data_IF_083277729885
#
_entry.id   IF_083277729885
#
_cell.length_a   1.000
_cell.length_b   1.000
_cell.length_c   1.000
_cell.angle_alpha   90.00
_cell.angle_beta   90.00
_cell.angle_gamma   90.00
#
_symmetry.space_group_name_H-M   'P 1'
#
loop_
_entity.id
_entity.type
_entity.pdbx_description
1 polymer ?
#
# COMPACT_ATOMS: atom_id res chain seq x y z
N UNK A 1 -31.36 -22.24 47.68
CA UNK A 1 -30.57 -22.44 46.55
C UNK A 1 -29.64 -21.81 45.91
N UNK A 2 -28.36 -21.82 45.52
CA UNK A 2 -27.76 -20.97 44.94
C UNK A 2 -27.13 -22.04 43.70
N UNK A 3 -27.44 -21.15 42.80
CA UNK A 3 -26.66 -21.55 41.20
C UNK A 3 -25.62 -20.87 40.76
N UNK A 4 -24.78 -20.92 40.66
CA UNK A 4 -23.27 -21.01 40.01
C UNK A 4 -23.36 -20.53 38.72
N UNK A 5 -23.57 -20.13 37.87
CA UNK A 5 -23.10 -20.29 36.40
C UNK A 5 -21.99 -19.67 35.96
N UNK A 6 -20.88 -20.82 36.01
CA UNK A 6 -19.19 -20.39 35.31
C UNK A 6 -19.19 -20.18 33.86
N UNK A 7 -19.82 -19.26 33.36
CA UNK A 7 -19.20 -19.11 31.69
C UNK A 7 -18.14 -18.87 31.26
N UNK A 8 -17.42 -19.88 31.18
CA UNK A 8 -16.22 -19.64 29.79
C UNK A 8 -16.16 -19.42 28.74
N UNK A 9 -15.86 -17.91 28.30
CA UNK A 9 -15.70 -17.37 27.33
C UNK A 9 -14.48 -17.84 26.65
N UNK A 10 -14.96 -18.73 25.71
CA UNK A 10 -13.85 -19.29 24.57
C UNK A 10 -13.43 -17.83 23.75
N UNK A 11 -12.19 -17.69 24.40
CA UNK A 11 -11.79 -16.79 22.94
C UNK A 11 -10.92 -17.16 22.20
N UNK A 12 -10.80 -17.27 20.70
CA UNK A 12 -10.84 -17.88 19.99
C UNK A 12 -8.83 -17.19 20.07
N UNK A 13 -7.98 -18.37 20.27
CA UNK A 13 -6.61 -17.72 19.54
C UNK A 13 -6.32 -17.10 18.55
N UNK A 14 -6.04 -15.96 18.00
CA UNK A 14 -5.47 -15.28 16.69
C UNK A 14 -4.21 -16.05 16.20
N UNK A 15 -5.28 -16.51 15.42
CA UNK A 15 -3.42 -17.60 14.28
C UNK A 15 -2.85 -16.18 14.26
N UNK A 16 -1.51 -16.09 14.68
CA UNK A 16 -0.24 -15.85 14.52
C UNK A 16 0.26 -15.42 12.89
N UNK A 17 -0.16 -14.60 12.59
CA UNK A 17 0.22 -14.24 11.09
C UNK A 17 1.98 -14.78 10.81
N UNK A 18 2.17 -16.15 10.16
CA UNK A 18 3.91 -15.82 10.03
C UNK A 18 4.07 -14.88 8.98
N UNK A 19 5.80 -14.18 9.88
CA UNK A 19 6.34 -13.50 9.78
C UNK A 19 6.42 -13.46 7.98
N UNK A 20 6.25 -12.56 7.67
CA UNK A 20 6.17 -12.47 5.74
C UNK A 20 7.85 -12.81 5.69
N UNK A 21 8.13 -13.61 4.45
CA UNK A 21 9.70 -13.81 4.30
C UNK A 21 9.55 -12.78 3.65
N UNK A 22 11.36 -12.58 3.91
CA UNK A 22 12.42 -11.30 3.28
C UNK A 22 12.29 -11.85 2.02
N UNK A 23 12.18 -10.42 0.92
CA UNK A 23 12.57 -10.66 -0.25
C UNK A 23 14.08 -11.03 -0.64
N UNK A 24 14.50 -12.08 -1.85
CA UNK A 24 15.68 -12.11 -1.89
C UNK A 24 15.96 -10.64 -2.92
N UNK A 25 15.04 -10.64 -3.60
CA UNK A 25 15.54 -9.27 -4.57
C UNK A 25 14.51 -7.84 -4.02
N UNK A 26 14.79 -6.86 -4.27
CA UNK A 26 14.18 -5.58 -3.85
C UNK A 26 14.49 -4.82 -5.48
N UNK A 27 13.40 -4.44 -5.99
CA UNK A 27 13.48 -3.47 -7.30
C UNK A 27 12.56 -2.04 -6.82
N UNK A 28 13.16 -1.06 -6.98
CA UNK A 28 12.36 0.38 -6.62
C UNK A 28 13.04 0.77 -8.04
N UNK A 29 11.52 1.25 -8.74
CA UNK A 29 11.61 2.18 -9.62
C UNK A 29 10.70 3.76 -9.53
N UNK A 30 11.87 4.40 -9.48
CA UNK A 30 10.81 6.12 -8.92
C UNK A 30 10.35 6.76 -10.05
N UNK A 31 9.80 7.14 -10.95
CA UNK A 31 9.55 7.62 -11.73
C UNK A 31 9.60 9.34 -11.75
N UNK A 32 10.28 9.53 -12.15
CA UNK A 32 10.59 10.94 -12.71
C UNK A 32 9.31 12.09 -13.19
N UNK A 33 9.31 13.04 -12.77
CA UNK A 33 8.29 14.32 -13.68
C UNK A 33 8.94 14.48 -14.81
N UNK A 34 9.97 14.71 -14.96
CA UNK A 34 10.97 14.77 -16.30
C UNK A 34 10.89 14.06 -17.25
N UNK A 35 10.43 12.38 -16.78
CA UNK A 35 9.95 11.79 -18.21
C UNK A 35 11.75 10.86 -17.80
N UNK A 36 12.82 11.00 -16.86
CA UNK A 36 13.71 10.19 -16.47
C UNK A 36 13.28 9.35 -15.45
N UNK A 37 13.53 8.14 -15.20
CA UNK A 37 13.19 7.17 -13.73
C UNK A 37 13.89 6.62 -13.68
N UNK A 38 14.24 6.60 -12.47
CA UNK A 38 15.55 6.07 -11.61
C UNK A 38 14.87 4.63 -10.88
N UNK A 39 15.80 3.62 -11.35
CA UNK A 39 16.16 2.63 -10.99
C UNK A 39 16.90 2.16 -9.64
N UNK A 40 16.56 1.73 -8.94
CA UNK A 40 17.47 0.60 -7.77
C UNK A 40 17.23 -0.67 -7.22
N UNK A 41 18.34 -1.58 -7.78
CA UNK A 41 17.75 -3.23 -7.48
C UNK A 41 18.92 -3.44 -6.44
N UNK A 42 18.62 -4.25 -5.19
CA UNK A 42 19.13 -4.39 -4.20
C UNK A 42 18.95 -5.78 -3.94
N UNK A 43 19.92 -6.38 -3.84
CA UNK A 43 20.01 -7.92 -3.41
C UNK A 43 20.18 -8.26 -1.80
N UNK A 44 19.63 -9.12 -1.05
CA UNK A 44 19.65 -9.16 0.67
C UNK A 44 20.68 -10.04 0.19
N UNK A 45 21.61 -11.18 -0.55
CA UNK A 45 22.54 -11.48 0.00
C UNK A 45 23.69 -10.68 -1.07
N UNK A 46 25.03 -11.40 -0.64
CA UNK A 46 26.19 -10.95 -1.44
C UNK A 46 26.12 -11.37 -2.63
N UNK A 47 26.05 -10.45 -3.94
CA UNK A 47 26.45 -10.92 -5.12
C UNK A 47 27.57 -10.26 -5.48
N UNK A 48 28.12 -10.71 -6.97
CA UNK A 48 29.36 -10.38 -7.58
C UNK A 48 29.16 -9.16 -8.12
N UNK A 49 30.09 -8.46 -8.22
CA UNK A 49 29.35 -6.73 -9.46
C UNK A 49 29.93 -7.39 -10.31
N UNK A 50 30.28 -8.55 -11.11
CA UNK A 50 30.57 -9.03 -12.13
C UNK A 50 28.93 -9.85 -12.61
N UNK A 51 27.69 -10.28 -11.83
CA UNK A 51 26.97 -11.31 -11.85
C UNK A 51 25.56 -9.93 -11.68
N UNK A 52 25.77 -8.73 -10.97
CA UNK A 52 25.33 -7.74 -11.03
C UNK A 52 24.67 -6.60 -12.09
N UNK A 53 26.06 -6.75 -12.88
CA UNK A 53 26.31 -5.69 -14.36
C UNK A 53 25.84 -7.05 -15.56
N UNK A 54 25.94 -8.23 -15.17
CA UNK A 54 25.35 -9.34 -16.43
C UNK A 54 23.94 -9.22 -16.31
N UNK A 55 23.52 -9.06 -14.97
CA UNK A 55 22.00 -9.44 -15.10
C UNK A 55 21.25 -7.92 -15.24
N UNK A 56 22.25 -6.97 -14.95
CA UNK A 56 21.78 -5.41 -15.32
C UNK A 56 21.74 -5.30 -17.13
N UNK A 57 22.51 -6.36 -17.50
CA UNK A 57 22.61 -6.29 -18.93
C UNK A 57 21.75 -6.69 -19.88
N UNK A 58 20.92 -8.38 -19.30
CA UNK A 58 20.11 -9.25 -19.31
C UNK A 58 18.55 -8.35 -19.72
N UNK A 59 19.12 -7.54 -18.54
CA UNK A 59 17.24 -6.49 -18.25
C UNK A 59 17.14 -5.60 -19.41
N UNK A 60 18.88 -4.76 -19.80
CA UNK A 60 18.39 -3.78 -20.60
C UNK A 60 18.43 -4.15 -22.24
N UNK A 61 18.71 -5.60 -22.28
CA UNK A 61 18.94 -6.40 -23.65
C UNK A 61 17.08 -6.30 -23.79
N UNK A 62 16.57 -6.90 -22.66
CA UNK A 62 15.27 -7.47 -23.26
C UNK A 62 14.48 -6.19 -23.06
N UNK A 63 14.83 -5.28 -22.65
CA UNK A 63 13.64 -4.37 -22.61
C UNK A 63 13.97 -3.11 -23.77
N UNK A 64 15.34 -3.19 -23.99
CA UNK A 64 15.80 -2.23 -25.38
C UNK A 64 15.86 -0.75 -24.56
N UNK A 65 16.02 -0.32 -22.69
CA UNK A 65 16.25 0.67 -21.75
C UNK A 65 17.58 0.87 -22.19
N UNK A 66 17.88 2.63 -22.46
CA UNK A 66 19.02 2.84 -22.34
C UNK A 66 19.25 3.14 -20.75
N UNK A 67 20.69 2.29 -20.29
CA UNK A 67 20.98 2.72 -18.95
C UNK A 67 21.89 3.94 -18.61
N UNK A 68 21.79 5.03 -18.20
CA UNK A 68 22.49 6.20 -17.47
C UNK A 68 23.12 5.76 -16.12
N UNK A 69 23.79 7.01 -15.57
CA UNK A 69 24.55 6.67 -14.38
C UNK A 69 24.01 5.85 -13.45
N UNK A 70 24.96 4.61 -14.36
CA UNK A 70 25.10 2.74 -13.64
C UNK A 70 26.09 3.15 -12.83
N UNK A 71 25.51 2.97 -11.74
CA UNK A 71 26.85 2.51 -10.40
C UNK A 71 26.05 1.20 -9.61
N UNK A 72 27.50 0.16 -9.00
CA UNK A 72 27.09 -1.06 -8.46
C UNK A 72 27.87 -1.07 -7.48
N UNK A 73 27.02 -0.91 -6.23
CA UNK A 73 27.73 -1.10 -4.78
C UNK A 73 27.64 -2.79 -5.09
N UNK A 74 28.95 -3.24 -4.62
CA UNK A 74 29.29 -4.25 -4.01
C UNK A 74 30.42 -4.65 -3.16
N UNK A 75 29.80 -5.60 -2.49
CA UNK A 75 31.36 -5.27 -1.22
C UNK A 75 32.64 -5.75 -1.35
N UNK A 76 33.58 -5.06 -1.21
CA UNK A 76 34.73 -5.74 -1.52
C UNK A 76 35.44 -6.70 -1.23
N UNK A 77 35.19 -6.98 0.17
CA UNK A 77 35.67 -8.00 1.12
C UNK A 77 34.79 -7.75 2.07
N UNK A 78 34.49 -9.22 2.96
CA UNK A 78 33.69 -9.79 4.14
C UNK A 78 34.31 -8.51 5.07
N UNK A 79 33.94 -7.80 5.23
CA UNK A 79 34.39 -6.84 6.66
C UNK A 79 33.40 -6.90 7.83
N UNK A 80 33.66 -7.64 9.02
CA UNK A 80 32.34 -7.64 9.56
C UNK A 80 31.48 -8.10 9.74
N UNK A 81 30.44 -8.20 11.09
CA UNK A 81 29.31 -8.63 11.26
C UNK A 81 28.11 -8.09 10.53
N UNK A 82 28.14 -7.40 9.59
CA UNK A 82 27.17 -6.45 8.63
C UNK A 82 26.74 -7.29 7.53
N UNK A 83 25.36 -7.51 7.32
CA UNK A 83 24.93 -8.18 6.30
C UNK A 83 25.48 -7.32 5.21
N UNK A 84 25.94 -8.51 3.64
CA UNK A 84 26.39 -7.72 2.92
C UNK A 84 25.48 -7.85 1.44
N UNK A 85 24.84 -6.60 1.52
CA UNK A 85 24.18 -6.04 0.58
C UNK A 85 24.78 -5.69 -0.69
N UNK A 86 24.39 -6.11 -1.79
CA UNK A 86 25.05 -5.32 -3.11
C UNK A 86 23.70 -4.75 -4.24
N UNK A 87 23.77 -3.82 -4.75
CA UNK A 87 22.67 -2.57 -4.94
C UNK A 87 23.34 -1.99 -6.35
N UNK A 88 22.25 -2.20 -7.34
CA UNK A 88 22.87 -1.15 -8.79
C UNK A 88 21.57 -0.38 -8.89
N UNK A 89 22.22 0.92 -9.47
CA UNK A 89 21.45 1.68 -9.70
C UNK A 89 21.40 2.37 -11.05
N UNK A 90 20.62 2.68 -11.74
CA UNK A 90 21.07 3.40 -13.31
C UNK A 90 19.47 4.29 -13.06
N UNK A 91 19.76 5.49 -13.93
CA UNK A 91 18.70 6.34 -14.91
C UNK A 91 18.00 5.67 -16.49
N UNK A 92 16.72 6.02 -16.61
CA UNK A 92 16.58 5.40 -17.90
C UNK A 92 15.12 6.18 -18.24
N UNK A 93 15.73 6.74 -19.45
CA UNK A 93 13.80 7.04 -20.16
C UNK A 93 12.90 6.24 -20.11
N UNK A 94 11.95 7.06 -19.44
CA UNK A 94 10.29 6.31 -19.82
C UNK A 94 10.13 4.70 -19.64
N UNK A 95 10.58 4.56 -18.51
CA UNK A 95 10.75 2.68 -18.22
C UNK A 95 8.53 2.89 -17.76
N UNK A 96 8.47 3.92 -16.72
CA UNK A 96 7.23 3.60 -16.75
C UNK A 96 6.14 4.50 -17.67
N UNK A 97 5.28 3.71 -18.56
CA UNK A 97 4.31 3.75 -19.83
C UNK A 97 3.41 4.93 -19.35
N UNK A 98 3.16 5.50 -18.89
CA UNK A 98 2.21 6.49 -18.14
C UNK A 98 0.68 6.25 -18.98
N UNK A 99 0.54 6.68 -20.42
CA UNK A 99 -0.76 6.04 -21.32
C UNK A 99 -1.27 5.31 -21.31
N UNK A 100 -0.05 3.94 -21.03
CA UNK A 100 -0.46 2.70 -21.43
C UNK A 100 -1.21 2.08 -19.78
N UNK A 101 -1.10 2.62 -18.60
CA UNK A 101 -1.41 2.32 -17.53
C UNK A 101 -1.00 0.62 -16.82
N UNK A 102 0.12 0.42 -17.58
CA UNK A 102 0.40 -1.50 -17.40
C UNK A 102 1.88 -0.71 -16.82
N UNK A 103 2.42 -1.33 -15.60
CA UNK A 103 3.65 -1.19 -15.30
C UNK A 103 4.19 -2.17 -15.32
N UNK A 104 5.35 -2.08 -16.01
CA UNK A 104 6.70 -3.29 -16.35
C UNK A 104 7.12 -4.02 -15.43
N UNK A 105 5.99 -4.92 -14.96
CA UNK A 105 6.91 -5.69 -14.00
C UNK A 105 7.73 -7.09 -14.61
N UNK A 106 7.16 -7.64 -15.69
CA UNK A 106 7.66 -8.76 -16.33
C UNK A 106 9.14 -8.77 -16.73
N UNK A 107 9.96 -7.55 -17.53
CA UNK A 107 11.19 -7.58 -17.55
C UNK A 107 11.93 -7.85 -16.30
N UNK A 108 11.66 -7.19 -15.41
CA UNK A 108 12.54 -7.53 -14.26
C UNK A 108 12.24 -9.28 -13.46
N UNK A 109 11.17 -9.70 -13.81
CA UNK A 109 11.00 -10.96 -13.41
C UNK A 109 11.88 -11.72 -14.31
N UNK A 110 11.92 -11.83 -15.82
CA UNK A 110 12.61 -12.36 -16.59
C UNK A 110 13.94 -12.43 -16.42
N UNK A 111 14.58 -10.95 -15.89
CA UNK A 111 15.70 -10.61 -16.35
C UNK A 111 16.58 -11.58 -14.64
N UNK A 112 15.36 -11.77 -13.82
CA UNK A 112 16.14 -11.82 -12.54
C UNK A 112 15.11 -13.21 -11.63
N UNK A 113 14.63 -13.91 -12.68
CA UNK A 113 14.22 -15.17 -12.70
C UNK A 113 15.33 -16.28 -11.47
N UNK A 114 16.39 -16.07 -11.19
CA UNK A 114 16.67 -17.01 -10.39
C UNK A 114 16.60 -16.67 -9.19
N UNK A 115 15.71 -15.78 -8.94
CA UNK A 115 15.47 -15.69 -7.34
C UNK A 115 13.95 -15.93 -7.57
N UNK A 116 14.00 -16.74 -5.92
CA UNK A 116 12.47 -17.15 -5.17
C UNK A 116 11.38 -16.46 -5.22
N UNK A 117 12.02 -14.95 -4.82
CA UNK A 117 11.28 -13.93 -4.11
C UNK A 117 11.58 -12.70 -4.41
N UNK A 118 10.83 -11.72 -5.35
CA UNK A 118 11.09 -10.41 -5.93
C UNK A 118 10.04 -9.52 -5.32
N UNK A 119 10.37 -8.39 -4.66
CA UNK A 119 9.60 -7.48 -4.84
C UNK A 119 10.02 -6.05 -5.56
N UNK A 120 8.95 -6.06 -6.29
CA UNK A 120 8.99 -4.44 -7.28
C UNK A 120 8.20 -3.42 -7.06
N UNK A 121 8.53 -2.02 -6.71
CA UNK A 121 7.88 -1.20 -5.85
C UNK A 121 8.45 0.23 -7.35
N UNK A 122 6.78 0.42 -7.58
CA UNK A 122 6.99 1.56 -8.52
C UNK A 122 6.45 2.99 -7.69
N UNK A 123 7.47 3.60 -7.67
CA UNK A 123 6.86 5.32 -7.25
C UNK A 123 6.37 6.02 -8.07
N UNK A 124 5.64 6.97 -8.66
CA UNK A 124 4.69 7.24 -9.52
C UNK A 124 4.56 8.50 -9.10
N UNK A 125 5.07 9.89 -9.11
CA UNK A 125 4.80 10.79 -9.19
C UNK A 125 3.36 12.07 -9.45
N UNK A 126 3.09 11.56 -10.97
CA UNK A 126 1.85 12.02 -11.81
C UNK A 126 0.65 10.80 -11.80
N UNK A 127 -0.52 11.19 -11.78
CA UNK A 127 -1.70 10.72 -11.82
C UNK A 127 -1.37 9.49 -13.19
N UNK A 128 -1.75 8.28 -12.58
CA UNK A 128 -1.40 6.95 -13.22
C UNK A 128 -2.73 6.00 -13.28
N UNK A 129 -3.24 5.94 -14.34
CA UNK A 129 -4.81 4.47 -14.35
C UNK A 129 -3.71 3.30 -14.81
N UNK A 130 -3.76 2.63 -13.10
CA UNK A 130 -3.62 1.15 -13.61
C UNK A 130 -4.72 0.48 -14.18
N UNK A 131 -4.02 -0.59 -15.09
CA UNK A 131 -4.84 -1.31 -15.71
C UNK A 131 -3.93 -2.06 -15.76
N UNK A 132 -3.23 -2.92 -15.23
CA UNK A 132 -1.95 -4.07 -15.57
C UNK A 132 -3.11 -5.16 -14.21
N UNK A 133 -2.71 -6.48 -14.52
CA UNK A 133 -3.51 -7.41 -13.32
C UNK A 133 -3.05 -7.20 -11.63
N UNK A 134 -4.11 -7.36 -11.55
CA UNK A 134 -3.78 -7.01 -9.83
C UNK A 134 -3.05 -8.12 -8.92
N UNK A 135 -3.50 -10.02 -9.71
CA UNK A 135 -2.78 -10.75 -9.14
C UNK A 135 -2.64 -11.58 -10.31
N UNK A 136 -1.87 -12.40 -10.64
CA UNK A 136 -1.24 -13.39 -11.46
C UNK A 136 -1.03 -14.91 -10.70
N UNK A 137 -1.11 -15.81 -11.48
CA UNK A 137 -0.25 -17.09 -10.55
C UNK A 137 -0.78 -18.16 -12.22
N UNK A 138 0.59 -18.66 -12.46
CA UNK A 138 0.71 -19.82 -13.01
C UNK A 138 1.69 -21.14 -12.10
N UNK A 139 2.00 -21.94 -12.86
CA UNK A 139 2.58 -23.09 -12.71
C UNK A 139 4.11 -22.83 -12.17
N UNK A 140 4.71 -21.47 -12.97
CA UNK A 140 6.23 -20.56 -12.65
C UNK A 140 6.28 -19.82 -12.15
N UNK A 141 5.37 -18.93 -11.92
CA UNK A 141 5.44 -17.38 -11.43
C UNK A 141 3.83 -17.28 -10.72
N UNK A 142 3.67 -16.64 -9.11
CA UNK A 142 2.86 -16.29 -8.54
C UNK A 142 3.04 -14.63 -8.53
N UNK A 143 1.98 -13.73 -8.91
CA UNK A 143 2.59 -11.91 -8.45
C UNK A 143 1.29 -11.72 -7.87
N UNK A 144 1.53 -11.07 -6.84
CA UNK A 144 0.61 -9.67 -6.23
C UNK A 144 0.35 -8.24 -6.08
N UNK A 145 -0.38 -7.59 -6.59
CA UNK A 145 -0.09 -5.72 -6.54
C UNK A 145 -0.68 -5.67 -5.26
N UNK A 146 -0.16 -4.55 -4.21
CA UNK A 146 -0.68 -3.87 -3.44
C UNK A 146 -0.01 -2.41 -3.78
N UNK A 147 -1.82 -2.01 -3.61
CA UNK A 147 -1.93 -0.17 -4.27
C UNK A 147 -1.99 0.39 -3.22
N UNK A 148 -1.31 1.27 -2.91
CA UNK A 148 -1.04 2.82 -2.05
C UNK A 148 -1.04 4.14 -3.16
N UNK A 149 -1.26 4.98 -2.37
CA UNK A 149 -1.09 6.33 -3.26
C UNK A 149 -0.07 6.76 -3.73
N UNK A 150 0.46 7.09 -5.22
CA UNK A 150 1.65 7.06 -5.66
C UNK A 150 2.94 6.25 -5.57
N UNK A 151 2.79 4.50 -5.11
CA UNK A 151 2.94 3.73 -4.78
C UNK A 151 2.58 1.77 -5.11
N UNK A 152 3.19 1.39 -5.93
CA UNK A 152 2.23 -0.52 -6.57
C UNK A 152 3.67 -0.65 -6.05
N UNK A 153 3.43 -1.75 -5.37
CA UNK A 153 4.08 -2.86 -4.67
C UNK A 153 3.98 -4.64 -5.41
N UNK A 154 4.32 -5.08 -6.09
CA UNK A 154 4.17 -6.06 -6.67
C UNK A 154 5.20 -7.19 -5.82
N UNK A 155 4.29 -8.21 -5.02
CA UNK A 155 5.08 -9.37 -4.89
C UNK A 155 5.12 -10.20 -5.51
N UNK A 156 6.02 -11.09 -5.67
CA UNK A 156 6.59 -11.54 -6.98
C UNK A 156 7.11 -13.10 -6.48
N UNK A 157 6.44 -14.38 -6.43
CA UNK A 157 7.38 -15.59 -6.32
C UNK A 157 7.48 -16.59 -7.63
N UNK A 158 8.91 -16.64 -7.61
CA UNK A 158 9.12 -17.64 -8.38
C UNK A 158 9.13 -19.27 -7.93
N UNK A 159 8.56 -20.12 -8.76
CA UNK A 159 8.11 -21.42 -8.81
C UNK A 159 9.28 -22.08 -9.34
N UNK A 160 9.23 -21.98 -10.44
CA UNK A 160 10.04 -22.64 -11.41
C UNK A 160 10.10 -21.76 -12.45
N UNK A 161 12.38 -20.89 -12.52
CA UNK A 161 12.92 -20.27 -13.28
C UNK A 161 13.24 -20.74 -14.48
N UNK A 162 12.80 -22.06 -14.95
CA UNK A 162 13.29 -22.38 -16.03
C UNK A 162 12.76 -21.46 -17.32
N UNK A 163 11.63 -20.68 -17.42
CA UNK A 163 10.89 -19.99 -18.44
C UNK A 163 11.56 -19.23 -19.14
N UNK A 164 11.49 -18.88 -20.33
CA UNK A 164 11.94 -18.20 -21.22
C UNK A 164 11.34 -16.87 -21.49
N UNK A 165 9.67 -17.12 -21.36
CA UNK A 165 8.69 -16.57 -21.63
C UNK A 165 7.58 -16.10 -20.48
N UNK A 166 7.55 -14.73 -20.60
CA UNK A 166 6.01 -14.97 -19.10
C UNK A 166 5.17 -13.49 -20.30
N UNK A 167 3.67 -14.06 -19.85
CA UNK A 167 2.66 -13.02 -20.59
C UNK A 167 1.58 -12.97 -19.41
N UNK A 168 1.62 -11.67 -18.78
CA UNK A 168 0.19 -11.51 -18.44
C UNK A 168 -0.58 -11.41 -19.20
N UNK A 169 -1.91 -11.80 -18.73
CA UNK A 169 -3.12 -10.98 -18.90
C UNK A 169 -3.24 -9.45 -18.82
N UNK A 170 -3.61 -8.77 -19.67
CA UNK A 170 -3.74 -7.84 -19.79
C UNK A 170 -5.17 -7.85 -19.46
N UNK A 171 -5.58 -6.66 -17.82
CA UNK A 171 -6.74 -6.67 -17.27
C UNK A 171 -7.80 -6.33 -18.47
N UNK A 172 -9.21 -7.01 -18.61
CA UNK A 172 -10.09 -5.75 -19.04
C UNK A 172 -10.41 -4.35 -18.73
N UNK A 173 -10.60 -3.65 -19.23
CA UNK A 173 -10.64 -1.87 -19.02
C UNK A 173 -11.90 -2.42 -18.56
N UNK A 174 -12.34 -1.96 -16.76
CA UNK A 174 -13.34 -2.78 -16.02
C UNK A 174 -13.40 -3.88 -15.50
N UNK A 175 -12.49 -4.69 -14.93
CA UNK A 175 -13.49 -5.09 -14.15
C UNK A 175 -13.10 -4.14 -12.69
N UNK A 176 -14.39 -3.98 -12.04
CA UNK A 176 -14.55 -3.01 -10.48
C UNK A 176 -13.65 -4.21 -9.89
N UNK A 177 -12.66 -3.89 -9.30
CA UNK A 177 -11.59 -4.89 -7.85
C UNK A 177 -12.82 -4.42 -6.84
N UNK A 178 -14.12 -4.99 -6.76
CA UNK A 178 -14.77 -5.51 -5.48
C UNK A 178 -14.18 -5.41 -4.45
N UNK A 179 -13.91 -4.02 -3.28
CA UNK A 179 -12.92 -4.12 -2.41
C UNK A 179 -13.16 -4.96 -1.44
N UNK A 180 -12.17 -6.01 -1.26
CA UNK A 180 -12.89 -7.06 -0.16
C UNK A 180 -14.04 -6.15 1.32
N UNK A 181 -14.65 -6.36 1.07
CA UNK A 181 -15.34 -6.17 2.61
C UNK A 181 -15.04 -6.24 3.89
N UNK A 182 -13.82 -6.02 4.15
CA UNK A 182 -13.43 -6.08 5.83
C UNK A 182 -14.71 -5.08 6.32
N UNK A 183 -15.76 -5.77 7.53
CA UNK A 183 -17.02 -5.73 7.86
C UNK A 183 -16.78 -3.96 8.79
N UNK A 184 -16.74 -3.22 7.92
CA UNK A 184 -16.63 -1.82 8.33
C UNK A 184 -18.03 -1.57 8.94
N UNK A 185 -18.37 -1.66 10.41
CA UNK A 185 -19.23 -1.22 11.27
C UNK A 185 -20.24 0.07 10.30
N UNK A 186 -21.27 -0.26 10.05
CA UNK A 186 -22.35 0.32 9.29
C UNK A 186 -22.21 1.98 9.28
N UNK A 187 -22.06 2.64 8.20
CA UNK A 187 -21.60 4.15 8.12
C UNK A 187 -22.81 4.63 8.41
N UNK A 188 -22.71 5.25 9.93
CA UNK A 188 -24.10 6.23 10.35
C UNK A 188 -23.80 7.32 9.23
N UNK A 189 -25.47 6.97 9.08
CA UNK A 189 -25.53 8.03 8.27
C UNK A 189 -25.43 9.37 8.96
N UNK A 190 -24.54 10.29 8.53
CA UNK A 190 -24.48 11.19 9.08
C UNK A 190 -25.94 12.61 9.10
N UNK A 191 -26.12 12.37 10.60
CA UNK A 191 -27.57 13.05 10.08
C UNK A 191 -27.48 14.58 9.29
N UNK A 192 -28.48 14.70 8.54
CA UNK A 192 -28.11 15.95 7.49
C UNK A 192 -27.66 17.19 8.36
N UNK A 193 -26.97 18.02 8.25
CA UNK A 193 -26.56 19.07 8.96
C UNK A 193 -27.47 19.93 9.31
N UNK A 194 -28.50 20.21 8.60
CA UNK A 194 -29.82 20.77 9.14
C UNK A 194 -30.55 20.26 10.17
N UNK A 195 -30.43 18.89 10.42
CA UNK A 195 -30.96 18.36 11.43
C UNK A 195 -30.41 18.56 12.96
N UNK A 196 -29.03 18.50 13.24
CA UNK A 196 -28.27 19.00 13.64
C UNK A 196 -28.46 20.76 14.05
N UNK A 197 -28.78 21.77 13.02
CA UNK A 197 -28.81 23.32 13.40
C UNK A 197 -30.10 23.25 14.03
N UNK A 198 -31.24 22.38 13.87
CA UNK A 198 -32.77 22.43 14.04
C UNK A 198 -32.57 21.93 15.81
N UNK A 199 -31.77 21.25 15.84
CA UNK A 199 -32.01 20.56 17.12
C UNK A 199 -31.13 21.61 18.36
N UNK A 200 -29.81 22.27 17.55
CA UNK A 200 -29.38 23.44 18.51
C UNK A 200 -30.39 24.51 18.63
N UNK A 201 -30.93 24.99 17.49
CA UNK A 201 -31.83 26.11 17.66
C UNK A 201 -33.06 26.32 18.76
N UNK A 202 -33.77 24.67 18.59
CA UNK A 202 -34.78 24.66 19.29
C UNK A 202 -34.47 24.36 21.06
N UNK A 203 -32.84 23.62 21.20
CA UNK A 203 -32.34 23.28 22.57
C UNK A 203 -31.97 24.74 23.26
N UNK A 204 -31.86 25.64 21.80
CA UNK A 204 -31.45 27.41 22.79
C UNK A 204 -32.74 28.24 22.91
N UNK A 205 -33.98 27.68 22.38
CA UNK A 205 -35.17 28.36 23.20
C UNK A 205 -35.98 28.07 24.19
N UNK A 206 -35.22 26.33 24.21
CA UNK A 206 -35.80 25.91 25.60
C UNK A 206 -34.93 26.66 26.72
N UNK A 207 -33.72 26.53 26.71
CA UNK A 207 -33.03 27.40 27.58
C UNK A 207 -33.52 28.67 28.07
N UNK A 208 -33.83 29.77 27.06
CA UNK A 208 -34.08 30.95 27.30
C UNK A 208 -35.79 30.98 28.29
N UNK A 209 -36.57 30.03 26.96
CA UNK A 209 -38.11 29.81 28.07
C UNK A 209 -37.82 29.22 29.56
N UNK A 210 -37.32 28.62 29.98
CA UNK A 210 -36.65 28.08 31.73
C UNK A 210 -35.66 29.38 32.06
N UNK A 211 -35.66 29.97 31.91
CA UNK A 211 -34.12 30.88 32.29
C UNK A 211 -35.62 32.23 32.60
N UNK A 212 -36.21 32.35 31.83
CA UNK A 212 -37.45 33.48 31.90
C UNK A 212 -38.43 32.96 32.78
N UNK A 213 -39.11 31.48 32.68
CA UNK A 213 -39.76 31.48 34.26
C UNK A 213 -39.10 31.25 35.52
N UNK A 214 -37.72 30.62 35.58
CA UNK A 214 -37.46 30.86 37.24
C UNK A 214 -37.09 32.09 37.18
N UNK A 215 -36.81 33.38 36.35
CA UNK A 215 -36.92 34.41 37.07
C UNK A 215 -38.15 35.45 37.24
N UNK A 216 -38.80 35.22 36.31
CA UNK A 216 -40.54 34.90 36.80
C UNK A 216 -40.92 34.64 38.28
N UNK A 217 -40.56 33.52 38.64
CA UNK A 217 -41.00 32.85 39.59
C UNK A 217 -40.36 33.44 41.24
N UNK A 218 -38.91 33.83 40.74
CA UNK A 218 -38.52 35.12 41.83
C UNK A 218 -38.81 36.24 42.16
N UNK A 219 -39.18 37.12 40.91
CA UNK A 219 -39.46 38.33 41.55
C UNK A 219 -40.83 38.69 42.18
N UNK A 220 -42.04 37.58 42.28
CA UNK A 220 -42.94 37.58 43.25
C UNK A 220 -43.45 37.64 44.53
N UNK A 221 -42.17 37.17 44.70
CA UNK A 221 -41.99 37.68 46.49
C UNK A 221 -41.18 38.98 47.01
N UNK A 222 -41.68 40.20 46.44
CA UNK A 222 -41.37 41.30 47.29
C UNK A 222 -42.79 42.42 47.11
N UNK A 223 -43.38 41.98 48.06
CA UNK A 223 -44.34 43.01 48.64
C UNK A 223 -45.34 42.95 49.66
N UNK A 224 -44.54 43.00 50.87
CA UNK A 224 -45.65 42.78 52.26
C UNK A 224 -45.27 44.15 53.01
N UNK A 225 -45.96 45.39 53.13
CA UNK A 225 -45.37 46.29 53.79
C UNK A 225 -46.10 45.79 55.10
N UNK A 226 -45.29 45.92 56.37
CA UNK A 226 -45.67 46.02 57.71
C UNK A 226 -45.27 47.62 57.80
N UNK A 227 -46.21 48.07 58.56
CA UNK A 227 -46.35 49.48 59.23
C UNK A 227 -46.07 49.17 60.53
#
# INVERSE_FOLDING_TARGET
MAVVLAGCLWVPAAASAAPAAEPELLVLVSAGSNGIDHVAITYWGAVSERTARDHLRALLKSTGWEAEAVVVDAPKKASGKQQQMTSVSFNAPAIVPYPGGILPVVPFILAYKEYASLVVLFQIQRPFGFGGPASYQDGQVALTLQQSPNLYRYDVRITDGSFTTLTLPSAPAAAETTSQQETAPPARKSPPIYLVLALIVLASVGVGAAVYLYLASHTSGASRPRG
#
